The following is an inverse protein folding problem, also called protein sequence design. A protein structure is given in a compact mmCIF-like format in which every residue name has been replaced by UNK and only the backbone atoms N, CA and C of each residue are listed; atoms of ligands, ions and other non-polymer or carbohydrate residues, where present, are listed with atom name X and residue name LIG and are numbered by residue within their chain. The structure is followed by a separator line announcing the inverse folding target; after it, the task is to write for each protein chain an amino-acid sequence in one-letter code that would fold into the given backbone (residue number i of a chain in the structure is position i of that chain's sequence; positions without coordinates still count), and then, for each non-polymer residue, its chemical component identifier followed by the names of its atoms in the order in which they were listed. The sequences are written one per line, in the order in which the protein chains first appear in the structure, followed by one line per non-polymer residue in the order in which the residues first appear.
data_IF_993350504663
#
_entry.id   IF_993350504663
#
_cell.length_a   1.000
_cell.length_b   1.000
_cell.length_c   1.000
_cell.angle_alpha   90.00
_cell.angle_beta   90.00
_cell.angle_gamma   90.00
#
_symmetry.space_group_name_H-M   'P 1'
#
loop_
_entity.id
_entity.type
_entity.pdbx_description
1 polymer ?
#
# COMPACT_ATOMS: atom_id res chain seq x y z
N UNK A 1 19.85 3.87 19.70
CA UNK A 1 20.86 3.54 18.55
C UNK A 1 20.66 3.66 17.02
N UNK A 2 20.50 5.07 17.10
CA UNK A 2 20.27 5.39 15.54
C UNK A 2 21.07 4.60 14.21
N UNK A 3 20.01 3.65 13.74
CA UNK A 3 20.93 3.21 12.53
C UNK A 3 21.32 4.43 11.83
N UNK A 4 22.56 4.14 11.18
CA UNK A 4 22.77 5.11 9.68
C UNK A 4 22.23 4.79 9.11
N UNK A 5 22.09 6.03 8.37
CA UNK A 5 20.91 5.42 6.78
C UNK A 5 21.89 5.48 5.86
N UNK A 6 21.69 4.05 5.77
CA UNK A 6 21.65 3.41 4.80
C UNK A 6 20.84 3.44 3.74
N UNK A 7 21.58 3.32 1.89
CA UNK A 7 20.82 3.67 1.15
C UNK A 7 19.82 3.09 1.29
N UNK A 8 18.82 4.06 1.36
CA UNK A 8 17.15 3.66 0.92
C UNK A 8 16.61 2.94 -0.26
N UNK A 9 16.83 1.40 0.28
CA UNK A 9 17.01 0.68 -1.25
C UNK A 9 15.17 1.17 -1.62
N UNK A 10 15.58 1.33 -3.29
CA UNK A 10 14.02 1.89 -3.44
C UNK A 10 13.57 0.56 -4.08
N UNK A 11 12.80 -0.07 -4.25
CA UNK A 11 11.93 -1.15 -4.13
C UNK A 11 10.29 -0.84 -5.46
N UNK A 12 10.75 -1.77 -6.02
CA UNK A 12 9.14 -1.78 -7.44
C UNK A 12 8.71 -2.40 -6.59
N UNK A 13 7.43 -2.01 -5.77
CA UNK A 13 5.96 -2.53 -5.54
C UNK A 13 5.01 -2.66 -6.60
N UNK A 14 4.97 -4.05 -6.51
CA UNK A 14 3.35 -4.42 -7.56
C UNK A 14 2.33 -4.55 -6.45
N UNK A 15 1.36 -3.63 -7.08
CA UNK A 15 -0.15 -4.06 -6.36
C UNK A 15 -0.48 -5.32 -7.22
N UNK A 16 -1.80 -5.79 -6.47
CA UNK A 16 -2.53 -6.44 -7.69
C UNK A 16 -4.45 -5.97 -6.99
N UNK A 17 -4.87 -5.08 -8.05
CA UNK A 17 -5.78 -4.13 -7.77
C UNK A 17 -6.90 -5.33 -7.56
N UNK A 18 -7.64 -5.05 -6.25
CA UNK A 18 -8.73 -5.65 -6.28
C UNK A 18 -9.89 -5.48 -7.26
N UNK A 19 -10.58 -4.38 -7.68
CA UNK A 19 -10.94 -3.74 -8.86
C UNK A 19 -10.27 -4.29 -10.30
N UNK A 20 -9.37 -4.56 -10.44
CA UNK A 20 -9.20 -5.32 -11.43
C UNK A 20 -7.85 -6.05 -11.74
N UNK A 21 -7.41 -6.96 -12.76
CA UNK A 21 -6.80 -7.62 -13.48
C UNK A 21 -5.42 -6.88 -13.25
N UNK A 22 -5.50 -5.92 -14.02
CA UNK A 22 -4.09 -5.34 -14.09
C UNK A 22 -2.98 -4.69 -13.17
N UNK A 23 -2.36 -5.62 -13.38
CA UNK A 23 -1.29 -4.98 -11.89
C UNK A 23 -0.66 -4.00 -11.87
N UNK A 24 -0.38 -2.80 -11.17
CA UNK A 24 0.10 -1.45 -10.69
C UNK A 24 1.78 -1.87 -9.69
N UNK A 25 2.28 -1.13 -11.03
CA UNK A 25 3.68 -1.26 -9.98
C UNK A 25 4.16 0.26 -9.85
N UNK A 26 4.88 0.40 -9.02
CA UNK A 26 5.26 1.88 -8.07
C UNK A 26 6.59 1.53 -7.67
N UNK A 27 7.20 2.81 -8.03
CA UNK A 27 8.81 2.48 -7.52
C UNK A 27 8.57 3.49 -6.67
N UNK A 28 9.56 2.97 -5.52
CA UNK A 28 9.25 4.21 -4.02
C UNK A 28 10.70 4.93 -4.58
N UNK A 29 10.44 5.67 -3.39
CA UNK A 29 11.10 7.32 -4.36
C UNK A 29 11.91 7.20 -2.13
N UNK A 30 11.15 7.35 -1.18
CA UNK A 30 11.09 8.14 -0.09
C UNK A 30 10.60 7.07 0.66
N UNK A 31 11.25 6.66 2.19
CA UNK A 31 9.88 6.24 2.93
C UNK A 31 9.27 7.55 3.91
N UNK A 32 8.34 7.50 4.06
CA UNK A 32 7.58 8.45 4.86
C UNK A 32 7.34 8.12 6.02
N UNK A 33 7.25 6.88 6.40
CA UNK A 33 7.13 5.80 7.88
C UNK A 33 7.51 4.37 7.85
N UNK A 34 8.60 4.55 8.37
CA UNK A 34 8.77 2.73 8.68
C UNK A 34 8.24 2.25 10.23
N UNK A 35 7.17 1.50 10.33
CA UNK A 35 6.90 0.93 11.50
C UNK A 35 7.29 -0.37 11.55
N UNK A 36 7.95 -0.99 11.75
CA UNK A 36 7.73 -2.48 11.62
C UNK A 36 6.97 -3.50 12.61
N UNK A 37 6.73 -4.88 12.47
CA UNK A 37 6.09 -5.48 13.05
C UNK A 37 6.87 -5.85 14.70
N UNK A 38 6.48 -4.61 15.50
CA UNK A 38 7.24 -5.49 16.99
C UNK A 38 6.18 -6.67 17.33
N UNK A 39 6.21 -7.76 18.06
CA UNK A 39 5.80 -8.43 18.36
C UNK A 39 4.60 -7.98 19.73
N UNK A 40 4.76 -7.04 19.72
CA UNK A 40 3.89 -6.81 21.31
C UNK A 40 3.59 -5.64 21.20
N UNK A 41 3.30 -4.57 19.53
CA UNK A 41 2.88 -3.57 19.42
C UNK A 41 2.18 -3.04 18.22
N UNK A 42 1.64 -3.66 17.17
CA UNK A 42 0.97 -3.74 16.64
C UNK A 42 1.25 -3.94 15.00
N UNK A 43 0.22 -3.54 13.81
CA UNK A 43 0.52 -4.31 12.97
C UNK A 43 1.67 -3.27 12.25
N UNK A 44 2.33 -3.88 11.53
CA UNK A 44 3.49 -3.11 10.40
C UNK A 44 3.17 -2.32 9.96
N UNK A 45 3.39 -1.28 9.43
CA UNK A 45 3.09 -0.05 8.64
C UNK A 45 4.20 0.90 8.08
N UNK A 46 4.15 0.27 6.73
CA UNK A 46 5.19 1.13 5.94
C UNK A 46 4.46 1.97 4.66
N UNK A 47 4.94 3.26 4.81
CA UNK A 47 4.42 4.27 4.02
C UNK A 47 5.79 4.97 3.17
N UNK A 48 5.45 5.06 1.95
CA UNK A 48 6.59 5.76 0.84
C UNK A 48 6.21 6.49 0.04
N UNK A 49 6.98 7.62 -0.04
CA UNK A 49 6.57 8.34 -1.64
C UNK A 49 6.97 7.76 -2.82
N UNK A 50 5.72 7.30 -3.71
CA UNK A 50 6.11 6.60 -4.73
C UNK A 50 5.45 7.11 -5.82
N UNK A 51 6.06 6.62 -7.04
CA UNK A 51 5.86 7.09 -8.58
C UNK A 51 5.09 5.91 -9.17
N UNK A 52 4.21 6.07 -10.30
CA UNK A 52 3.23 4.73 -10.78
C UNK A 52 4.72 4.62 -11.93
N UNK A 53 5.31 3.37 -12.56
CA UNK A 53 5.82 2.82 -13.43
C UNK A 53 4.97 1.90 -14.57
N UNK A 54 5.49 2.20 -15.50
CA UNK A 54 4.57 1.62 -16.49
C UNK A 54 5.29 0.25 -16.71
N UNK A 55 4.43 -0.63 -18.21
CA UNK A 55 5.69 -1.80 -18.56
C UNK A 55 7.40 -1.79 -18.89
N UNK A 56 7.40 -1.13 -19.29
CA UNK A 56 8.67 -0.64 -19.97
C UNK A 56 10.15 -0.32 -18.52
N UNK A 57 9.38 -0.05 -17.66
CA UNK A 57 10.04 0.49 -16.54
C UNK A 57 9.61 1.88 -16.54
N UNK A 58 9.41 2.78 -17.27
CA UNK A 58 9.66 4.42 -16.71
C UNK A 58 8.04 5.11 -16.02
N UNK A 59 8.24 5.96 -15.38
CA UNK A 59 7.57 6.57 -14.29
C UNK A 59 6.71 7.44 -15.00
N UNK A 60 5.47 7.50 -14.36
CA UNK A 60 4.48 8.15 -15.21
C UNK A 60 3.45 8.97 -14.42
N UNK A 61 3.10 10.38 -14.58
CA UNK A 61 2.08 11.03 -13.56
C UNK A 61 2.54 11.33 -12.51
N UNK A 62 2.12 11.75 -11.31
CA UNK A 62 2.23 12.81 -10.27
C UNK A 62 2.56 11.90 -9.44
N UNK A 63 3.57 11.71 -7.97
CA UNK A 63 3.46 11.04 -7.07
C UNK A 63 3.06 10.70 -6.04
N UNK A 64 2.44 9.95 -5.36
CA UNK A 64 1.53 8.78 -4.45
C UNK A 64 2.06 8.80 -3.46
N UNK A 65 1.47 8.58 -2.14
CA UNK A 65 1.75 7.82 -0.91
C UNK A 65 1.10 6.63 -0.95
N UNK A 66 2.33 5.42 -1.36
CA UNK A 66 1.67 4.00 -0.95
C UNK A 66 1.85 3.40 0.20
N UNK A 67 1.11 3.27 0.91
CA UNK A 67 0.87 2.82 2.42
C UNK A 67 0.62 1.17 2.59
N UNK A 68 1.95 0.40 2.88
CA UNK A 68 1.98 -1.44 2.89
C UNK A 68 1.42 -1.53 4.17
N UNK A 69 0.67 -2.58 4.58
CA UNK A 69 0.47 -2.66 6.36
C UNK A 69 0.37 -4.45 6.19
N UNK A 70 0.84 -4.88 7.31
CA UNK A 70 0.32 -6.53 7.59
C UNK A 70 -1.21 -6.05 8.14
N UNK A 71 -1.76 -7.20 7.42
CA UNK A 71 -3.17 -7.62 7.93
C UNK A 71 -3.44 -9.17 8.63
N UNK A 72 -4.29 -8.85 10.16
CA UNK A 72 -4.53 -10.18 10.22
C UNK A 72 -5.95 -10.72 9.19
N UNK A 73 -5.26 -12.27 9.54
CA UNK A 73 -6.43 -12.72 8.46
C UNK A 73 -8.15 -12.92 8.74
N UNK A 74 -8.69 -12.95 9.88
CA UNK A 74 -9.81 -12.36 10.04
C UNK A 74 -10.48 -10.56 9.71
N UNK A 75 -9.27 -9.87 9.28
CA UNK A 75 -9.56 -8.67 9.05
C UNK A 75 -9.72 -8.06 7.61
N UNK A 76 -11.16 -7.25 7.71
CA UNK A 76 -11.59 -6.61 6.30
C UNK A 76 -10.13 -5.35 5.80
N UNK A 77 -9.88 -5.97 4.68
CA UNK A 77 -8.42 -4.84 3.82
C UNK A 77 -9.47 -3.30 4.07
N UNK A 78 -8.20 -2.72 4.36
CA UNK A 78 -8.51 -0.98 4.74
C UNK A 78 -9.52 -0.44 3.52
N UNK A 79 -8.82 -1.00 1.86
CA UNK A 79 -9.57 -0.16 0.64
C UNK A 79 -11.28 -0.75 0.78
N UNK A 80 -11.28 -2.30 0.74
CA UNK A 80 -12.56 -2.86 1.03
C UNK A 80 -13.68 -2.15 2.01
N UNK A 81 -12.98 -1.44 3.45
CA UNK A 81 -13.83 -0.73 4.12
C UNK A 81 -14.49 0.36 3.67
N UNK A 82 -12.78 1.45 2.69
CA UNK A 82 -13.02 2.54 1.94
C UNK A 82 -14.36 2.48 1.05
N UNK A 83 -14.41 1.47 0.22
CA UNK A 83 -15.19 1.22 -0.50
C UNK A 83 -16.60 1.06 -0.50
N UNK A 84 -17.17 0.35 1.15
CA UNK A 84 -18.28 0.39 1.83
C UNK A 84 -18.39 1.69 1.94
N UNK A 85 -17.68 2.60 2.67
CA UNK A 85 -18.12 3.58 3.13
C UNK A 85 -18.46 4.67 2.07
N UNK A 86 -17.84 4.50 1.37
CA UNK A 86 -18.11 5.55 0.19
C UNK A 86 -19.36 4.66 -1.03
N UNK A 87 -19.88 3.61 -0.46
CA UNK A 87 -21.25 3.11 -1.08
C UNK A 87 -21.96 3.43 0.00
N UNK A 88 -22.00 3.30 1.04
CA UNK A 88 -23.41 4.31 2.07
C UNK A 88 -23.21 5.56 2.63
N UNK A 89 -22.59 6.20 2.31
CA UNK A 89 -22.05 7.73 1.98
C UNK A 89 -23.65 8.15 1.51
N UNK A 90 -23.82 9.43 2.43
CA UNK A 90 -24.89 10.31 1.80
C UNK A 90 -24.37 11.15 1.27
N UNK A 91 -25.30 12.30 0.89
CA UNK A 91 -24.68 13.58 -0.03
C UNK A 91 -23.82 14.87 1.13
N UNK A 92 -23.97 14.84 2.29
CA UNK A 92 -22.96 15.88 3.12
C UNK A 92 -21.79 14.58 3.20
N UNK A 93 -22.09 13.61 3.26
CA UNK A 93 -20.77 12.56 3.18
C UNK A 93 -19.30 13.10 2.07
N UNK A 94 -20.57 12.69 0.89
CA UNK A 94 -19.90 13.33 -0.36
C UNK A 94 -19.31 14.22 -0.47
N UNK A 95 -19.77 15.24 -0.16
CA UNK A 95 -19.01 16.61 0.21
C UNK A 95 -17.91 16.77 0.58
N UNK A 96 -17.48 16.05 2.12
CA UNK A 96 -16.69 15.97 2.83
C UNK A 96 -15.71 15.31 2.11
N UNK A 97 -15.66 13.91 1.39
CA UNK A 97 -14.83 13.09 0.59
C UNK A 97 -13.61 14.06 -0.07
N UNK A 98 -14.11 15.34 -0.58
CA UNK A 98 -13.56 16.41 -1.81
C UNK A 98 -11.94 16.50 -0.87
N UNK A 99 -12.18 16.31 0.66
CA UNK A 99 -10.84 16.92 1.57
C UNK A 99 -10.50 15.89 2.00
N UNK A 100 -10.58 14.55 1.90
CA UNK A 100 -9.65 13.32 2.10
C UNK A 100 -8.89 12.70 1.09
N UNK A 101 -7.87 12.23 1.08
CA UNK A 101 -6.65 11.57 0.25
C UNK A 101 -7.99 10.51 -0.57
N UNK A 102 -7.68 10.88 -2.11
CA UNK A 102 -8.22 9.64 -2.95
C UNK A 102 -7.45 8.50 -2.74
N UNK A 103 -7.71 7.26 -2.57
CA UNK A 103 -7.06 5.87 -3.17
C UNK A 103 -7.47 6.17 -4.50
N UNK A 104 -6.00 5.76 -5.24
CA UNK A 104 -5.84 5.45 -6.23
C UNK A 104 -5.84 3.67 -6.94
N UNK A 105 -5.75 2.82 -5.91
CA UNK A 105 -6.02 1.68 -6.04
C UNK A 105 -5.45 1.09 -4.93
N UNK A 106 -6.32 0.12 -4.04
CA UNK A 106 -5.64 -0.59 -3.04
C UNK A 106 -6.02 -2.20 -3.44
N UNK A 107 -5.07 -2.91 -2.88
CA UNK A 107 -5.02 -4.74 -2.74
C UNK A 107 -3.53 -5.68 -2.50
N UNK A 108 -3.61 -6.13 -2.73
CA UNK A 108 -2.56 -7.12 -2.47
C UNK A 108 -0.99 -6.76 -2.92
N UNK A 109 -0.20 -6.84 -2.18
CA UNK A 109 1.15 -6.60 -2.49
C UNK A 109 2.03 -7.89 -2.92
N UNK A 110 2.69 -7.66 -3.81
CA UNK A 110 3.26 -8.76 -4.58
C UNK A 110 5.00 -8.24 -5.02
N UNK A 111 6.15 -9.17 -4.54
CA UNK A 111 7.19 -8.88 -4.46
C UNK A 111 7.66 -9.40 -5.70
N UNK A 112 7.54 -10.48 -6.44
CA UNK A 112 7.55 -11.39 -7.67
C UNK A 112 6.30 -11.49 -8.29
N UNK A 113 6.04 -11.24 -10.08
CA UNK A 113 5.00 -11.93 -10.68
C UNK A 113 4.30 -13.45 -10.08
N UNK A 114 3.85 -13.90 -9.26
CA UNK A 114 3.34 -14.57 -9.18
C UNK A 114 4.02 -15.64 -7.86
N UNK A 115 4.94 -14.88 -7.14
CA UNK A 115 5.09 -15.28 -5.92
C UNK A 115 4.14 -14.82 -4.92
N UNK A 116 3.37 -15.38 -4.35
CA UNK A 116 2.32 -14.99 -3.38
C UNK A 116 3.34 -14.49 -1.84
N UNK A 117 2.95 -13.44 -1.12
CA UNK A 117 3.62 -13.24 0.10
C UNK A 117 3.31 -14.21 0.88
N UNK A 118 4.21 -15.47 1.72
CA UNK A 118 4.05 -16.64 2.40
C UNK A 118 4.75 -16.09 3.84
N UNK A 119 4.96 -14.63 4.54
CA UNK A 119 5.14 -13.89 5.34
C UNK A 119 4.43 -14.78 6.45
N UNK A 120 3.36 -14.87 5.85
CA UNK A 120 1.96 -15.82 7.16
C UNK A 120 2.98 -17.47 7.47
N UNK A 121 3.69 -17.97 6.93
CA UNK A 121 3.73 -19.59 6.91
C UNK A 121 5.36 -19.36 7.89
N UNK A 122 6.10 -18.20 7.95
CA UNK A 122 7.16 -18.04 8.77
C UNK A 122 7.14 -17.87 9.97
N UNK A 123 6.10 -17.16 10.56
CA UNK A 123 5.03 -16.80 11.61
C UNK A 123 5.13 -17.51 12.15
N UNK A 124 4.60 -18.90 12.35
CA UNK A 124 4.61 -20.04 13.58
C UNK A 124 5.86 -20.96 13.44
#
# INVERSE_FOLDING_TARGET
MTCPPGDLTQFIIMVHPHDSNKLRRFHTRQIILLFGVEPLRGRGTHVFEAIRVDEGGKEKGDPVVLKDIWIDHDHLREGVILMQLYKEADEDDKLMQRHFLAAICHGDVLMEPGVPDNTQDLMC
#
